data_IF_424736394883
#
_entry.id   IF_424736394883
#
_cell.length_a   1.000
_cell.length_b   1.000
_cell.length_c   1.000
_cell.angle_alpha   90.00
_cell.angle_beta   90.00
_cell.angle_gamma   90.00
#
_symmetry.space_group_name_H-M   'P 1'
#
loop_
_entity.id
_entity.type
_entity.pdbx_description
1 polymer ?
#
# COMPACT_ATOMS: atom_id res chain seq x y z
N UNK A 1 -1.94 -17.99 10.39
CA UNK A 1 -0.95 -17.04 9.77
C UNK A 1 -1.75 -17.09 8.69
N UNK A 2 -2.23 -15.53 8.20
CA UNK A 2 -3.10 -14.94 7.08
C UNK A 2 -2.40 -14.73 6.19
N UNK A 3 -2.85 -16.14 5.29
CA UNK A 3 -2.50 -16.14 3.56
C UNK A 3 -3.28 -14.92 2.59
N UNK A 4 -2.34 -14.18 2.13
CA UNK A 4 -2.69 -12.28 0.97
C UNK A 4 -3.24 -13.51 0.00
N UNK A 5 -4.14 -12.87 -0.63
CA UNK A 5 -4.15 -13.14 -2.08
C UNK A 5 -3.28 -12.72 -3.20
N UNK A 6 -3.12 -13.34 -4.06
CA UNK A 6 -1.95 -12.09 -4.96
C UNK A 6 -2.68 -10.88 -5.73
N UNK A 7 -4.27 -11.22 -5.66
CA UNK A 7 -5.23 -9.46 -5.71
C UNK A 7 -5.05 -8.52 -4.78
N UNK A 8 -4.69 -8.88 -3.60
CA UNK A 8 -4.63 -8.05 -2.34
C UNK A 8 -3.02 -7.74 -2.30
N UNK A 9 -2.39 -8.44 -2.62
CA UNK A 9 -0.74 -7.92 -3.09
C UNK A 9 -0.47 -6.85 -3.88
N UNK A 10 -1.41 -7.28 -5.02
CA UNK A 10 -1.46 -6.31 -6.40
C UNK A 10 -2.25 -4.40 -5.86
N UNK A 11 -3.43 -4.87 -5.38
CA UNK A 11 -3.91 -3.63 -4.62
C UNK A 11 -3.10 -2.93 -3.49
N UNK A 12 -2.60 -3.59 -2.81
CA UNK A 12 -1.42 -2.83 -1.86
C UNK A 12 -0.58 -1.86 -2.83
N UNK A 13 -0.02 -2.89 -3.75
CA UNK A 13 0.85 -1.91 -4.79
C UNK A 13 0.68 -1.01 -5.17
N UNK A 14 -1.09 -0.95 -5.59
CA UNK A 14 -1.56 0.03 -6.67
C UNK A 14 -1.36 1.45 -5.52
N UNK A 15 -2.06 0.76 -4.15
CA UNK A 15 -2.00 2.17 -2.64
C UNK A 15 -1.26 3.01 -2.98
N UNK A 16 0.07 1.89 -2.22
CA UNK A 16 1.78 2.22 -2.07
C UNK A 16 2.05 3.16 -3.56
N UNK A 17 1.95 3.05 -4.81
CA UNK A 17 2.07 3.87 -5.64
C UNK A 17 1.67 5.02 -6.26
N UNK A 18 -0.01 4.96 -5.49
CA UNK A 18 -0.99 6.62 -5.56
C UNK A 18 -0.27 7.15 -3.83
N UNK A 19 -0.12 7.01 -3.18
CA UNK A 19 0.38 7.51 -2.18
C UNK A 19 1.94 8.05 -1.91
N UNK A 20 2.82 7.53 -3.38
CA UNK A 20 3.93 8.58 -3.48
C UNK A 20 5.37 7.05 -3.24
N UNK A 21 4.78 6.48 -2.62
CA UNK A 21 5.89 5.80 -1.51
C UNK A 21 6.60 4.34 -3.00
N UNK A 22 6.65 4.58 -3.62
CA UNK A 22 7.96 3.84 -4.55
C UNK A 22 8.71 3.18 -4.52
N UNK A 23 9.03 2.93 -3.20
CA UNK A 23 10.18 1.70 -2.84
C UNK A 23 9.05 0.70 -2.44
N UNK A 24 7.45 0.69 -1.89
CA UNK A 24 7.13 -0.23 -1.59
C UNK A 24 6.36 -0.46 -2.24
N UNK A 25 5.35 0.36 -3.59
CA UNK A 25 5.08 -0.08 -4.40
C UNK A 25 5.75 -1.51 -5.77
N UNK A 26 7.47 -0.96 -5.62
CA UNK A 26 8.13 -1.46 -6.46
C UNK A 26 8.39 -3.23 -5.53
N UNK A 27 8.40 -3.33 -4.42
CA UNK A 27 8.53 -4.33 -3.49
C UNK A 27 7.20 -5.27 -3.71
N UNK A 28 6.28 -4.84 -3.91
CA UNK A 28 5.08 -5.31 -4.28
C UNK A 28 5.12 -5.91 -5.42
N UNK A 29 5.07 -5.36 -6.63
CA UNK A 29 5.00 -5.39 -7.83
C UNK A 29 6.15 -6.59 -8.31
N UNK A 30 7.64 -6.29 -7.59
CA UNK A 30 8.80 -7.31 -7.89
C UNK A 30 8.15 -8.66 -6.77
N UNK A 31 7.62 -9.08 -6.07
CA UNK A 31 7.06 -9.89 -5.44
C UNK A 31 5.96 -10.78 -6.24
N UNK A 32 5.31 -10.22 -6.89
CA UNK A 32 4.28 -10.84 -7.43
C UNK A 32 5.07 -10.87 -9.14
N UNK A 33 5.94 -10.49 -9.69
CA UNK A 33 6.27 -10.56 -10.78
C UNK A 33 7.12 -12.14 -10.36
N UNK A 34 7.96 -12.27 -9.32
CA UNK A 34 8.91 -13.34 -9.09
C UNK A 34 8.25 -14.73 -8.71
N UNK A 35 7.37 -14.48 -7.80
CA UNK A 35 6.83 -15.60 -7.59
C UNK A 35 5.20 -16.18 -8.30
N UNK A 36 4.59 -15.02 -8.99
CA UNK A 36 2.89 -15.54 -9.93
C UNK A 36 3.52 -15.33 -11.26
N UNK A 37 4.55 -15.18 -11.82
CA UNK A 37 4.59 -15.38 -12.98
C UNK A 37 3.55 -15.27 -14.48
N UNK A 38 3.03 -16.37 -13.83
CA UNK A 38 2.08 -17.01 -14.77
C UNK A 38 0.53 -16.22 -14.15
N UNK A 39 0.01 -15.77 -13.47
CA UNK A 39 -1.11 -15.11 -13.46
C UNK A 39 -1.33 -13.77 -14.22
N UNK A 40 -2.35 -13.31 -14.72
CA UNK A 40 -2.48 -11.74 -15.18
C UNK A 40 -2.24 -11.08 -14.40
N UNK A 41 -1.99 -10.85 -13.07
CA UNK A 41 -1.86 -9.86 -12.34
C UNK A 41 -0.26 -9.87 -12.25
N UNK A 42 0.81 -10.83 -12.59
CA UNK A 42 1.55 -10.56 -13.06
C UNK A 42 2.22 -9.56 -14.05
N UNK A 43 1.50 -9.92 -15.14
CA UNK A 43 1.41 -8.81 -16.13
C UNK A 43 1.30 -7.80 -16.15
N UNK A 44 0.53 -7.64 -14.79
CA UNK A 44 -0.13 -5.66 -14.62
C UNK A 44 1.02 -5.33 -13.43
N UNK A 45 1.59 -6.30 -12.72
CA UNK A 45 3.01 -5.79 -11.80
C UNK A 45 4.27 -5.32 -12.51
N UNK A 46 4.33 -5.96 -13.67
CA UNK A 46 5.28 -6.12 -14.48
C UNK A 46 5.43 -4.46 -14.95
N UNK A 47 4.07 -3.96 -15.49
CA UNK A 47 4.22 -3.21 -16.08
C UNK A 47 4.10 -1.87 -14.97
N UNK A 48 3.75 -2.17 -14.00
CA UNK A 48 3.90 -1.42 -12.60
C UNK A 48 5.14 -1.33 -12.32
N UNK A 49 5.98 -2.54 -12.21
CA UNK A 49 7.66 -2.40 -11.71
C UNK A 49 8.20 -1.15 -13.06
N UNK A 50 7.67 -1.19 -13.86
CA UNK A 50 8.18 -0.25 -15.34
C UNK A 50 8.21 0.87 -14.87
N UNK A 51 6.90 1.56 -14.30
CA UNK A 51 6.10 3.03 -14.03
C UNK A 51 7.35 3.50 -12.93
N UNK A 52 7.34 2.35 -11.46
CA UNK A 52 7.89 3.01 -10.80
C UNK A 52 9.76 2.69 -10.88
N UNK A 53 9.78 2.35 -11.16
CA UNK A 53 11.28 1.80 -11.57
C UNK A 53 11.82 3.28 -12.40
N UNK A 54 10.83 4.10 -13.41
CA UNK A 54 11.22 5.49 -14.08
C UNK A 54 11.19 6.38 -13.14
N UNK A 55 10.47 6.33 -11.60
CA UNK A 55 10.35 7.60 -11.19
C UNK A 55 11.18 7.24 -9.87
N UNK A 56 12.66 6.24 -9.44
CA UNK A 56 12.89 6.13 -8.57
C UNK A 56 14.52 6.63 -9.00
N UNK A 57 14.94 7.96 -8.19
CA UNK A 57 16.09 8.61 -8.98
C UNK A 57 17.51 7.80 -8.45
N UNK A 58 18.19 7.53 -9.41
CA UNK A 58 19.55 6.88 -9.20
C UNK A 58 19.21 5.39 -10.12
N UNK A 59 17.88 5.14 -10.00
CA UNK A 59 18.13 3.94 -11.02
C UNK A 59 18.51 3.71 -12.01
N UNK A 60 19.58 2.90 -12.27
CA UNK A 60 20.33 3.01 -13.98
C UNK A 60 19.16 2.51 -14.89
N UNK A 61 19.01 2.95 -15.88
CA UNK A 61 17.79 2.99 -17.01
C UNK A 61 18.23 1.39 -17.21
N UNK A 62 17.16 0.48 -16.53
CA UNK A 62 17.41 -0.76 -17.09
C UNK A 62 16.50 -0.95 -18.88
N UNK A 63 17.55 -1.22 -19.17
CA UNK A 63 17.04 -0.63 -20.94
C UNK A 63 16.00 -1.40 -21.09
N UNK A 64 15.10 -0.65 -22.13
CA UNK A 64 13.62 -1.19 -22.31
C UNK A 64 13.70 -2.75 -22.47
N UNK A 65 12.98 -3.11 -21.91
CA UNK A 65 12.33 -4.87 -22.19
C UNK A 65 12.50 -5.02 -23.92
N UNK A 66 13.10 -4.99 -24.89
CA UNK A 66 12.86 -5.03 -26.29
C UNK A 66 11.97 -5.84 -26.45
N UNK A 67 11.01 -5.51 -26.60
CA UNK A 67 9.68 -6.33 -27.24
C UNK A 67 10.06 -7.12 -28.86
N UNK A 68 10.82 -7.46 -28.35
CA UNK A 68 11.21 -8.30 -29.79
C UNK A 68 11.62 -9.41 -29.92
N UNK A 69 10.59 -10.30 -30.58
CA UNK A 69 10.93 -11.67 -31.66
C UNK A 69 10.31 -12.73 -31.02
N UNK A 70 9.02 -13.06 -31.45
CA UNK A 70 8.65 -14.54 -31.42
C UNK A 70 9.41 -15.57 -31.40
N UNK A 71 9.55 -16.45 -30.74
CA UNK A 71 10.39 -17.32 -31.21
C UNK A 71 9.53 -18.53 -30.75
N UNK A 72 9.01 -19.29 -31.18
CA UNK A 72 8.39 -20.52 -31.13
C UNK A 72 9.37 -21.38 -31.31
N UNK A 73 10.25 -21.82 -30.68
CA UNK A 73 11.02 -22.86 -31.03
C UNK A 73 10.86 -24.05 -29.87
N UNK A 74 10.23 -25.15 -29.90
CA UNK A 74 10.02 -25.83 -29.69
C UNK A 74 11.13 -27.10 -29.71
N UNK A 75 11.47 -28.48 -28.66
CA UNK A 75 11.64 -29.39 -28.60
C UNK A 75 13.15 -29.61 -28.26
N UNK A 76 13.78 -30.63 -27.15
CA UNK A 76 14.46 -31.51 -27.37
C UNK A 76 15.99 -30.79 -25.84
N UNK A 77 15.61 -31.83 -25.13
CA UNK A 77 17.35 -31.72 -24.27
C UNK A 77 17.15 -32.40 -22.59
N UNK A 78 16.74 -33.44 -22.53
CA UNK A 78 16.16 -34.38 -21.22
C UNK A 78 17.46 -34.64 -20.81
N UNK A 79 18.42 -34.25 -19.55
CA UNK A 79 19.12 -35.42 -18.21
C UNK A 79 19.24 -34.90 -17.53
N UNK A 80 18.43 -35.70 -16.29
CA UNK A 80 18.58 -36.43 -15.19
C UNK A 80 18.95 -35.21 -14.12
N UNK A 81 18.05 -34.96 -13.39
CA UNK A 81 18.05 -34.57 -12.04
C UNK A 81 16.83 -35.34 -10.61
N UNK A 82 17.25 -36.12 -10.62
CA UNK A 82 15.73 -37.19 -9.67
C UNK A 82 15.64 -35.86 -8.26
N UNK A 83 14.27 -36.03 -8.27
CA UNK A 83 13.88 -35.68 -6.77
C UNK A 83 14.05 -36.91 -5.81
N UNK A 84 14.49 -36.21 -4.55
CA UNK A 84 14.52 -37.14 -3.48
C UNK A 84 13.10 -37.45 -3.00
N UNK A 85 12.60 -38.81 -2.21
CA UNK A 85 11.51 -39.18 -2.05
C UNK A 85 10.82 -38.12 -0.77
N UNK A 86 9.55 -38.09 -1.01
CA UNK A 86 8.57 -37.10 -0.30
C UNK A 86 8.14 -38.01 1.26
N UNK A 87 8.03 -37.76 2.03
CA UNK A 87 7.38 -38.26 3.34
C UNK A 87 6.17 -38.41 3.36
N UNK A 88 5.55 -39.86 3.93
CA UNK A 88 4.66 -39.80 4.29
C UNK A 88 2.96 -38.97 4.65
N UNK A 89 2.23 -38.98 3.44
CA UNK A 89 0.94 -37.65 4.66
C UNK A 89 0.44 -38.56 5.30
N UNK A 90 0.37 -37.97 6.61
CA UNK A 90 -0.86 -38.37 7.74
C UNK A 90 -2.13 -37.67 7.17
N UNK A 91 -3.19 -38.64 7.53
CA UNK A 91 -4.40 -38.65 7.29
C UNK A 91 -4.92 -36.78 7.69
N UNK A 92 -5.77 -36.25 7.61
CA UNK A 92 -6.42 -35.23 7.74
C UNK A 92 -7.74 -35.75 7.57
N UNK A 93 -8.93 -35.65 9.24
CA UNK A 93 -10.13 -35.67 9.17
C UNK A 93 -10.70 -34.97 8.41
N UNK A 94 -11.88 -35.66 7.90
CA UNK A 94 -13.26 -34.89 7.33
C UNK A 94 -13.80 -33.80 8.18
N UNK A 95 -14.16 -32.96 7.77
CA UNK A 95 -15.28 -31.82 7.98
C UNK A 95 -15.71 -31.68 6.95
N UNK A 96 -16.98 -31.24 7.02
CA UNK A 96 -18.64 -31.53 6.49
C UNK A 96 -18.87 -30.47 5.60
N UNK A 97 -19.84 -30.59 5.17
CA UNK A 97 -20.51 -29.75 3.55
C UNK A 97 -20.55 -28.76 4.18
N UNK A 98 -19.81 -27.42 3.41
CA UNK A 98 -20.36 -25.92 3.23
C UNK A 98 -21.74 -25.64 2.28
N UNK A 99 -22.74 -25.02 2.68
CA UNK A 99 -23.46 -24.50 1.72
C UNK A 99 -23.34 -23.81 0.47
N UNK A 100 -23.64 -24.02 -0.69
CA UNK A 100 -23.75 -23.01 -1.76
C UNK A 100 -23.79 -21.55 -1.14
N UNK A 101 -22.83 -21.00 -1.22
CA UNK A 101 -23.09 -19.08 -1.42
C UNK A 101 -23.17 -18.61 -2.83
N UNK A 102 -24.47 -18.54 -3.81
CA UNK A 102 -24.58 -17.68 -4.37
C UNK A 102 -23.79 -16.70 -4.56
N UNK A 103 -22.91 -16.45 -6.22
CA UNK A 103 -22.46 -15.18 -6.82
C UNK A 103 -23.62 -13.99 -7.22
N UNK A 104 -22.64 -12.59 -7.21
CA UNK A 104 -23.43 -11.32 -7.29
C UNK A 104 -23.19 -11.19 -8.38
N UNK A 105 -24.76 -10.65 -9.00
CA UNK A 105 -24.67 -10.19 -10.18
C UNK A 105 -23.15 -9.45 -11.28
N UNK A 106 -22.89 -9.94 -12.46
CA UNK A 106 -21.71 -8.73 -12.69
C UNK A 106 -22.63 -7.76 -13.82
N UNK A 107 -22.39 -6.44 -13.23
CA UNK A 107 -23.13 -5.46 -14.24
C UNK A 107 -21.71 -5.27 -15.28
N UNK A 108 -22.73 -5.89 -16.75
CA UNK A 108 -22.19 -5.00 -17.98
C UNK A 108 -22.57 -3.92 -18.06
N UNK A 109 -21.68 -3.15 -18.10
CA UNK A 109 -21.70 -1.70 -18.75
C UNK A 109 -20.58 -1.00 -18.96
N UNK A 110 -20.69 -0.39 -20.05
CA UNK A 110 -19.81 0.47 -21.19
C UNK A 110 -18.54 -0.38 -21.80
N UNK A 111 -18.39 -0.62 -22.90
CA UNK A 111 -19.11 0.20 -23.88
C UNK A 111 -18.41 1.44 -24.27
N UNK A 112 -17.73 1.57 -25.07
CA UNK A 112 -15.89 3.06 -25.23
C UNK A 112 -15.35 2.99 -26.07
N UNK A 113 -15.46 2.91 -27.30
CA UNK A 113 -15.00 2.48 -28.91
C UNK A 113 -13.52 3.89 -28.82
N UNK A 114 -12.18 2.80 -28.85
CA UNK A 114 -11.02 3.58 -29.01
C UNK A 114 -10.92 3.51 -31.08
N UNK A 115 -10.76 4.74 -31.68
CA UNK A 115 -10.31 4.91 -32.99
C UNK A 115 -9.30 4.60 -33.59
N UNK A 116 -9.36 3.49 -34.55
CA UNK A 116 -7.98 3.10 -35.03
C UNK A 116 -7.73 4.62 -35.97
N UNK A 117 -6.57 4.95 -35.52
CA UNK A 117 -5.73 6.14 -36.06
C UNK A 117 -4.79 5.45 -36.69
N UNK A 118 -4.74 5.40 -38.30
CA UNK A 118 -3.68 4.82 -38.80
C UNK A 118 -2.01 5.17 -39.12
N UNK A 119 -0.97 4.19 -38.96
CA UNK A 119 0.69 4.73 -39.27
C UNK A 119 0.73 4.09 -40.36
N UNK A 120 0.90 4.96 -41.39
CA UNK A 120 1.31 5.05 -42.79
C UNK A 120 2.94 4.62 -42.73
N UNK A 121 3.27 3.36 -43.72
CA UNK A 121 4.55 4.09 -43.96
C UNK A 121 6.05 4.26 -43.37
N UNK A 122 6.87 3.29 -42.76
CA UNK A 122 8.23 3.54 -42.72
C UNK A 122 9.04 2.33 -44.17
N UNK A 123 9.60 3.14 -45.16
CA UNK A 123 10.49 2.18 -46.00
C UNK A 123 11.45 1.68 -45.22
N UNK A 124 11.64 0.42 -46.07
CA UNK A 124 12.81 -0.77 -45.46
C UNK A 124 14.39 -0.02 -45.84
N UNK A 125 15.29 0.19 -45.59
CA UNK A 125 16.69 0.72 -45.71
C UNK A 125 17.19 -0.93 -45.38
N UNK A 126 18.12 -0.96 -46.64
CA UNK A 126 18.88 -1.97 -46.60
C UNK A 126 20.14 -2.04 -45.33
N UNK A 127 19.91 -3.42 -45.30
CA UNK A 127 21.36 -3.86 -44.63
C UNK A 127 22.58 -4.20 -44.99
N UNK A 128 23.70 -3.65 -44.83
CA UNK A 128 25.03 -3.77 -45.51
C UNK A 128 25.44 -5.55 -44.84
N UNK A 129 26.59 -6.33 -45.59
CA UNK A 129 26.74 -7.23 -45.37
C UNK A 129 27.97 -7.30 -43.92
N UNK A 130 27.55 -8.36 -43.22
CA UNK A 130 28.43 -8.58 -42.02
C UNK A 130 29.71 -8.63 -42.26
N UNK A 131 30.92 -7.93 -41.78
CA UNK A 131 32.47 -8.28 -41.15
C UNK A 131 32.60 -9.08 -40.07
N UNK A 132 33.27 -10.57 -40.66
CA UNK A 132 34.19 -11.11 -39.74
C UNK A 132 33.97 -11.51 -38.35
N UNK A 133 33.34 -12.43 -37.88
CA UNK A 133 33.26 -13.12 -36.72
C UNK A 133 35.07 -13.34 -36.26
N UNK A 134 35.11 -12.32 -35.56
CA UNK A 134 36.87 -12.72 -34.57
C UNK A 134 36.53 -13.92 -33.86
N UNK A 135 37.46 -14.95 -33.38
CA UNK A 135 37.21 -15.75 -32.34
C UNK A 135 37.49 -14.40 -31.07
N UNK A 136 35.91 -14.75 -30.17
CA UNK A 136 35.91 -14.24 -29.05
C UNK A 136 35.99 -14.91 -28.04
N UNK A 137 37.23 -14.83 -28.24
CA UNK A 137 38.35 -14.82 -26.53
C UNK A 137 37.47 -14.72 -25.30
N UNK A 138 37.69 -15.69 -23.99
CA UNK A 138 36.82 -15.35 -23.29
C UNK A 138 37.22 -14.05 -22.25
N UNK A 139 35.96 -13.46 -22.81
CA UNK A 139 35.46 -11.78 -22.04
C UNK A 139 35.49 -11.92 -20.70
N UNK A 140 36.13 -10.35 -19.57
CA UNK A 140 36.36 -10.41 -19.03
C UNK A 140 34.75 -10.43 -18.15
N UNK A 141 34.50 -11.64 -17.65
CA UNK A 141 32.98 -11.78 -16.59
C UNK A 141 32.39 -10.73 -15.96
N UNK A 142 31.44 -10.24 -16.16
CA UNK A 142 31.01 -8.73 -15.50
C UNK A 142 31.31 -9.24 -14.15
N UNK A 143 31.96 -8.94 -13.49
CA UNK A 143 31.67 -8.84 -12.05
C UNK A 143 30.37 -8.64 -11.44
N UNK A 144 29.71 -9.58 -10.94
CA UNK A 144 28.26 -9.68 -10.33
C UNK A 144 28.68 -8.42 -9.44
N UNK A 145 28.19 -7.38 -8.95
CA UNK A 145 28.21 -6.61 -7.60
C UNK A 145 27.18 -7.69 -7.15
N UNK A 146 28.45 -8.10 -5.83
CA UNK A 146 27.73 -8.59 -5.17
C UNK A 146 26.63 -7.56 -4.23
N UNK A 147 25.24 -8.71 -3.74
CA UNK A 147 24.21 -8.07 -3.99
C UNK A 147 24.83 -7.27 -2.32
N UNK A 148 24.25 -5.61 -2.33
CA UNK A 148 24.68 -4.86 -0.88
C UNK A 148 23.88 -6.01 0.09
N UNK A 149 24.56 -6.59 1.08
CA UNK A 149 23.66 -7.16 2.30
C UNK A 149 23.03 -6.18 2.40
N UNK A 150 21.67 -5.85 2.43
CA UNK A 150 20.69 -4.89 3.48
C UNK A 150 21.41 -5.37 5.06
N UNK A 151 21.89 -4.04 5.31
CA UNK A 151 22.53 -3.39 6.50
C UNK A 151 21.53 -4.19 7.32
N UNK A 152 21.96 -4.37 8.25
CA UNK A 152 20.63 -4.93 8.98
C UNK A 152 20.76 -3.91 10.23
N UNK A 153 20.04 -2.93 10.08
CA UNK A 153 20.31 -1.24 10.99
C UNK A 153 19.87 -2.15 12.72
N UNK A 154 20.51 -1.85 13.29
CA UNK A 154 20.82 -2.08 14.60
C UNK A 154 19.61 -1.60 15.49
N UNK A 155 18.59 -2.61 15.90
CA UNK A 155 17.43 -1.78 16.60
C UNK A 155 16.72 -0.71 16.39
N UNK A 156 15.78 -1.23 15.57
CA UNK A 156 13.81 -0.77 15.43
C UNK A 156 13.40 -0.04 16.57
N UNK A 157 14.51 0.38 17.38
CA UNK A 157 13.22 0.71 18.85
C UNK A 157 11.69 1.12 18.92
N UNK A 158 11.55 0.21 19.68
CA UNK A 158 10.05 0.01 19.93
C UNK A 158 9.75 1.28 20.06
N UNK A 159 9.75 2.48 19.40
CA UNK A 159 9.19 3.96 20.10
C UNK A 159 7.92 4.63 19.67
N UNK A 160 6.86 3.93 18.65
CA UNK A 160 5.57 4.29 18.33
C UNK A 160 4.15 4.10 19.17
N UNK A 161 4.52 3.19 20.56
CA UNK A 161 3.29 2.37 20.64
C UNK A 161 2.61 3.79 21.80
N UNK A 162 3.69 4.63 22.58
CA UNK A 162 2.65 5.70 23.16
C UNK A 162 2.18 6.74 22.57
N UNK A 163 2.90 7.00 21.41
CA UNK A 163 1.97 7.82 20.06
C UNK A 163 0.51 7.20 20.27
N UNK A 164 0.62 5.97 19.56
CA UNK A 164 -0.53 5.82 19.37
C UNK A 164 -1.40 5.08 20.67
N UNK A 165 -1.34 4.88 21.88
CA UNK A 165 -1.81 4.72 22.90
C UNK A 165 -2.64 6.07 23.24
N UNK A 166 -1.54 6.89 22.91
CA UNK A 166 -2.40 8.31 23.53
C UNK A 166 -3.43 8.91 22.74
N UNK A 167 -2.99 8.86 21.18
CA UNK A 167 -3.99 9.05 20.05
C UNK A 167 -5.51 8.37 20.44
N UNK A 168 -5.06 6.88 20.98
CA UNK A 168 -6.70 6.00 21.02
C UNK A 168 -6.78 6.43 22.13
N UNK A 169 -6.40 6.90 23.40
CA UNK A 169 -7.23 7.39 24.49
C UNK A 169 -8.16 8.66 24.52
N UNK A 170 -7.90 9.53 23.51
CA UNK A 170 -8.35 10.63 23.21
C UNK A 170 -9.20 10.93 21.92
N UNK A 171 -9.41 9.89 20.54
CA UNK A 171 -10.26 9.42 19.88
C UNK A 171 -11.47 8.52 20.33
N UNK A 172 -11.01 7.95 21.60
CA UNK A 172 -12.09 6.66 22.57
C UNK A 172 -13.35 7.91 23.92
N UNK A 173 -12.26 8.98 24.14
CA UNK A 173 -12.77 9.67 24.88
C UNK A 173 -13.38 11.07 24.03
N UNK A 174 -13.33 11.33 22.90
CA UNK A 174 -13.66 12.40 21.99
C UNK A 174 -15.67 11.57 21.16
N UNK A 175 -15.07 10.56 21.22
CA UNK A 175 -16.13 9.77 20.75
C UNK A 175 -17.58 9.26 21.83
N UNK A 176 -16.99 9.17 23.41
CA UNK A 176 -17.78 9.36 24.62
C UNK A 176 -18.25 10.54 24.90
N UNK A 177 -17.48 11.96 24.63
CA UNK A 177 -17.96 13.17 25.09
C UNK A 177 -19.54 13.45 23.96
N UNK A 178 -19.10 13.28 22.31
CA UNK A 178 -19.65 13.01 21.41
C UNK A 178 -20.45 12.53 21.93
N UNK A 179 -20.62 11.02 21.93
CA UNK A 179 -22.07 10.54 22.32
C UNK A 179 -22.61 10.75 23.62
N UNK A 180 -22.49 11.29 24.60
CA UNK A 180 -22.94 11.70 25.48
C UNK A 180 -24.09 12.82 24.98
N UNK A 181 -23.81 13.66 23.95
CA UNK A 181 -24.80 15.10 23.86
C UNK A 181 -25.62 13.89 23.72
N UNK A 182 -26.32 13.47 22.89
CA UNK A 182 -27.72 12.68 22.34
C UNK A 182 -28.03 12.05 23.32
N UNK A 183 -27.45 11.79 24.41
CA UNK A 183 -28.29 10.90 25.40
C UNK A 183 -28.69 11.88 26.69
N UNK A 184 -28.16 13.09 26.33
CA UNK A 184 -28.13 14.23 27.43
C UNK A 184 -29.31 14.97 26.98
N UNK A 185 -29.47 14.85 25.54
CA UNK A 185 -30.86 15.69 24.96
C UNK A 185 -32.23 15.30 24.90
N UNK A 186 -31.75 13.44 24.75
CA UNK A 186 -33.15 12.64 25.47
C UNK A 186 -33.32 12.93 26.54
N UNK A 187 -32.80 12.53 27.62
CA UNK A 187 -33.01 13.18 28.75
C UNK A 187 -33.17 13.87 29.40
N UNK A 188 -33.13 15.07 29.11
CA UNK A 188 -33.36 16.73 29.37
C UNK A 188 -35.15 16.64 28.73
N UNK A 189 -35.25 15.93 27.37
CA UNK A 189 -36.55 15.99 26.96
C UNK A 189 -37.35 15.61 27.90
N UNK A 190 -37.69 14.38 28.59
CA UNK A 190 -38.13 13.44 29.64
C UNK A 190 -38.09 14.47 30.85
N UNK A 191 -37.30 15.24 31.09
CA UNK A 191 -37.80 16.27 31.71
C UNK A 191 -38.20 17.29 32.11
N UNK A 192 -38.24 17.88 30.58
CA UNK A 192 -38.72 19.12 30.32
C UNK A 192 -40.54 18.45 30.22
N UNK A 193 -40.60 17.25 29.59
CA UNK A 193 -42.35 16.78 30.10
C UNK A 193 -43.01 17.38 31.60
N UNK A 194 -41.93 16.85 32.76
CA UNK A 194 -42.38 16.76 33.57
C UNK A 194 -42.62 18.73 34.02
N UNK A 195 -41.80 19.36 33.73
CA UNK A 195 -41.63 20.62 33.51
C UNK A 195 -42.90 21.73 33.44
N UNK A 196 -43.03 20.65 32.13
CA UNK A 196 -44.81 21.39 31.94
C UNK A 196 -45.75 21.29 32.52
N UNK A 197 -45.92 20.53 33.06
CA UNK A 197 -47.20 20.33 33.98
C UNK A 197 -46.81 21.33 35.38
N UNK A 198 -45.74 21.79 35.67
CA UNK A 198 -45.71 22.57 37.02
C UNK A 198 -45.09 23.82 36.87
N UNK A 199 -44.71 24.58 35.59
CA UNK A 199 -44.02 25.52 35.54
C UNK A 199 -44.80 27.08 34.79
N UNK A 200 -45.80 26.74 33.86
CA UNK A 200 -46.73 27.67 33.38
C UNK A 200 -45.64 28.06 32.02
N UNK A 201 -46.17 28.93 31.21
CA UNK A 201 -45.77 29.49 29.64
C UNK A 201 -44.30 30.25 29.79
N UNK A 202 -43.48 30.53 31.01
CA UNK A 202 -42.29 30.64 31.17
C UNK A 202 -41.50 29.63 31.25
N UNK A 203 -42.05 28.52 31.78
CA UNK A 203 -41.26 27.25 31.87
C UNK A 203 -41.01 26.80 30.68
N UNK A 204 -41.40 27.08 29.47
CA UNK A 204 -41.42 26.18 28.02
C UNK A 204 -40.43 27.01 26.97
N UNK A 205 -39.71 28.29 27.38
CA UNK A 205 -38.68 29.02 26.63
C UNK A 205 -37.54 28.71 27.34
N UNK A 206 -37.74 28.70 28.50
CA UNK A 206 -36.58 28.37 29.43
C UNK A 206 -36.07 27.19 29.27
N UNK A 207 -36.91 26.22 29.32
CA UNK A 207 -36.29 25.07 29.24
C UNK A 207 -36.22 24.12 27.30
N UNK A 208 -36.62 24.88 26.50
CA UNK A 208 -35.98 24.45 25.30
C UNK A 208 -34.35 25.28 25.20
N UNK A 209 -34.91 26.70 25.91
CA UNK A 209 -33.12 27.39 25.73
C UNK A 209 -32.34 26.55 26.24
N UNK A 210 -32.54 25.89 27.72
CA UNK A 210 -31.73 25.07 28.35
C UNK A 210 -30.84 23.98 27.93
N UNK A 211 -31.92 23.18 27.34
CA UNK A 211 -32.12 22.36 26.05
C UNK A 211 -30.98 22.07 25.42
N UNK A 212 -31.47 23.12 24.43
CA UNK A 212 -30.07 23.50 23.05
C UNK A 212 -28.78 23.42 24.07
N UNK A 213 -28.84 24.45 24.95
CA UNK A 213 -27.12 24.58 25.28
C UNK A 213 -26.78 23.29 25.49
N UNK A 214 -27.11 22.55 26.36
CA UNK A 214 -26.97 21.16 27.00
C UNK A 214 -26.89 20.28 25.91
N UNK A 215 -27.57 20.14 24.82
CA UNK A 215 -27.34 19.20 23.84
C UNK A 215 -25.97 19.74 23.46
N UNK A 216 -25.91 21.11 22.59
CA UNK A 216 -25.54 21.53 21.77
C UNK A 216 -23.69 21.99 22.03
N UNK A 217 -23.39 22.28 23.00
CA UNK A 217 -22.09 22.43 24.00
C UNK A 217 -20.95 20.99 24.23
N UNK A 218 -21.76 20.59 24.87
CA UNK A 218 -20.86 19.08 24.88
C UNK A 218 -20.40 18.55 23.35
N UNK A 219 -21.59 18.55 22.25
CA UNK A 219 -21.43 18.10 20.95
C UNK A 219 -20.14 19.08 20.40
N UNK A 220 -20.16 20.05 20.40
CA UNK A 220 -19.12 20.73 19.97
C UNK A 220 -17.59 20.58 20.91
N UNK A 221 -17.43 20.70 21.96
CA UNK A 221 -16.57 20.18 22.47
C UNK A 221 -16.26 19.06 22.59
N UNK A 222 -17.12 18.13 22.29
CA UNK A 222 -16.22 16.55 22.14
C UNK A 222 -15.91 16.75 20.48
N UNK A 223 -16.55 17.49 19.78
CA UNK A 223 -15.94 17.69 18.36
C UNK A 223 -14.40 18.33 18.07
N UNK A 224 -14.21 19.43 19.13
CA UNK A 224 -13.04 19.83 19.21
C UNK A 224 -11.92 18.93 19.99
N UNK A 225 -12.30 18.26 20.96
CA UNK A 225 -11.16 17.08 21.40
C UNK A 225 -11.26 16.09 20.36
N UNK A 226 -12.25 15.74 19.18
CA UNK A 226 -11.40 14.54 18.17
C UNK A 226 -10.85 15.13 17.60
N UNK A 227 -11.15 16.71 17.02
CA UNK A 227 -9.93 17.31 15.85
C UNK A 227 -8.28 17.80 16.24
N UNK A 228 -8.48 18.20 18.32
CA UNK A 228 -7.22 18.09 18.60
C UNK A 228 -6.45 17.12 18.28
N UNK A 229 -7.13 15.77 18.77
CA UNK A 229 -6.18 14.26 18.47
C UNK A 229 -6.13 13.88 17.17
N UNK A 230 -6.98 14.49 16.23
CA UNK A 230 -6.13 14.22 15.06
C UNK A 230 -5.37 15.29 14.47
N UNK A 231 -5.16 16.51 14.67
CA UNK A 231 -4.10 17.59 14.83
C UNK A 231 -2.66 17.09 15.58
N UNK A 232 -2.92 16.44 16.91
CA UNK A 232 -1.61 16.21 17.49
C UNK A 232 -0.94 14.55 16.29
N UNK A 233 -1.91 13.78 16.08
CA UNK A 233 -1.38 12.71 15.16
C UNK A 233 -0.64 13.35 13.70
N UNK A 234 -1.19 14.04 13.09
CA UNK A 234 -0.70 14.54 11.93
C UNK A 234 0.71 15.15 12.09
N UNK A 235 1.04 16.16 13.79
CA UNK A 235 2.29 16.80 13.70
C UNK A 235 3.06 15.87 14.36
N UNK A 236 2.57 14.29 15.13
CA UNK A 236 3.43 13.49 15.31
C UNK A 236 3.96 12.69 13.87
N UNK A 237 3.53 12.23 13.44
CA UNK A 237 3.75 11.95 11.90
C UNK A 237 4.70 12.75 10.93
N UNK A 238 4.52 13.85 10.96
CA UNK A 238 5.34 14.96 10.44
C UNK A 238 6.69 15.00 11.37
N UNK A 239 6.81 14.92 12.62
CA UNK A 239 7.92 15.23 13.57
C UNK A 239 8.45 13.73 13.27
N UNK A 240 8.12 12.61 12.80
CA UNK A 240 8.67 11.64 12.57
C UNK A 240 9.61 11.55 11.50
N UNK A 241 8.85 12.17 10.29
CA UNK A 241 9.23 11.94 9.15
C UNK A 241 10.67 13.01 8.81
N UNK A 242 10.73 13.67 9.65
CA UNK A 242 12.17 14.58 9.45
C UNK A 242 12.78 14.09 10.33
N UNK A 243 12.77 13.52 11.23
CA UNK A 243 14.08 12.82 12.04
C UNK A 243 14.70 11.64 10.86
N UNK A 244 13.46 10.99 10.48
CA UNK A 244 14.10 10.34 9.33
C UNK A 244 14.79 10.21 8.23
N UNK A 245 14.51 11.91 7.76
CA UNK A 245 15.47 12.39 6.58
C UNK A 245 16.88 12.92 7.51
N UNK A 246 16.70 13.50 8.60
CA UNK A 246 18.15 13.97 9.28
C UNK A 246 18.90 12.84 10.14
N UNK A 247 18.49 11.41 10.14
CA UNK A 247 18.97 10.28 10.57
C UNK A 247 19.45 9.79 8.70
N UNK A 248 18.96 9.61 7.79
CA UNK A 248 19.86 9.71 6.35
C UNK A 248 20.53 10.51 6.32
N UNK A 249 20.65 11.91 6.52
CA UNK A 249 21.70 13.29 6.33
C UNK A 249 22.53 12.90 6.95
N UNK A 250 22.53 12.52 7.68
CA UNK A 250 23.79 12.40 8.90
C UNK A 250 24.48 10.88 8.27
N UNK A 251 23.42 9.89 7.92
CA UNK A 251 24.53 8.53 7.31
C UNK A 251 24.91 8.80 5.96
N UNK A 252 24.16 9.72 5.27
CA UNK A 252 24.90 10.41 4.29
C UNK A 252 26.47 10.86 4.66
N UNK A 253 26.15 12.03 5.08
CA UNK A 253 27.20 12.74 5.59
C UNK A 253 28.87 12.03 6.16
N UNK A 254 28.54 10.92 7.00
CA UNK A 254 29.49 10.02 7.25
C UNK A 254 29.97 8.67 6.41
N UNK A 255 28.58 8.75 5.38
CA UNK A 255 29.85 8.12 3.89
C UNK A 255 30.21 9.05 2.84
N UNK A 256 30.32 10.36 3.32
CA UNK A 256 31.33 11.52 2.60
C UNK A 256 32.70 11.18 3.16
N UNK A 257 32.56 11.02 4.44
CA UNK A 257 33.80 11.29 5.05
C UNK A 257 34.60 10.19 4.96
N UNK A 258 33.47 8.60 4.78
CA UNK A 258 34.66 7.59 4.63
C UNK A 258 35.42 7.81 3.06
N UNK A 259 34.70 8.37 2.49
CA UNK A 259 35.34 8.28 0.76
C UNK A 259 36.66 9.99 0.47
N UNK A 260 36.42 10.67 1.74
CA UNK A 260 37.77 11.82 1.46
C UNK A 260 38.66 10.76 2.26
N UNK A 261 38.89 9.50 3.10
CA UNK A 261 39.61 9.30 3.47
C UNK A 261 40.93 7.81 3.03
N UNK A 262 40.18 7.92 1.37
CA UNK A 262 40.92 6.45 0.83
C UNK A 262 41.49 7.63 -0.55
#
# INVERSE_FOLDING_TARGET
MTQFTVAQVLEAGRKAESEKKYDYAYQFYKHIADHHGQTPEAKIAREGLARVAALIPGSPPQGQPRLNGTHNGALNGEAGHAPPPKPPSARRPSEAPQAPLTPPPQTSARDGMVPMQGRPGQPHAHMPPSPHQAPHGPGPQPRYLAPMRPIALPGRVNDYKAGKLVSGIFSTLGWLLFGAGPVLAVASLTQFGSGLMKGGLFGVAGGLAGAVVIAVVPMVLGLTVVFWGQLARAIFDNANATRELLELQRALSEQDEFHAHE
#
